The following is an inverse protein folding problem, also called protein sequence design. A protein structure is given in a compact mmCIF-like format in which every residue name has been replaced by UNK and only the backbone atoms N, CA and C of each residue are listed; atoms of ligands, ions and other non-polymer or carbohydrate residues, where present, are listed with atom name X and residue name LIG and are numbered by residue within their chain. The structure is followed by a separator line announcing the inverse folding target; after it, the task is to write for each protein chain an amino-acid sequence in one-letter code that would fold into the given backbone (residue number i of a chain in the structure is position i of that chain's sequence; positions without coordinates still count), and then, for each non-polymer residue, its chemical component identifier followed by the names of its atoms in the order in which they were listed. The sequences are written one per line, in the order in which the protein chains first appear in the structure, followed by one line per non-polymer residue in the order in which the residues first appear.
data_IF_586714464726
#
_entry.id   IF_586714464726
#
_cell.length_a   1.000
_cell.length_b   1.000
_cell.length_c   1.000
_cell.angle_alpha   90.00
_cell.angle_beta   90.00
_cell.angle_gamma   90.00
#
_symmetry.space_group_name_H-M   'P 1'
#
loop_
_entity.id
_entity.type
_entity.pdbx_description
1 polymer ?
#
# COMPACT_ATOMS: atom_id res chain seq x y z
N UNK A 1 -4.72 12.24 -5.35
CA UNK A 1 -4.77 11.22 -4.10
C UNK A 1 -3.98 10.06 -4.13
N UNK A 2 -3.18 9.95 -3.11
CA UNK A 2 -2.18 8.17 -2.99
C UNK A 2 -2.98 7.46 -1.98
N UNK A 3 -3.49 6.52 -2.13
CA UNK A 3 -3.62 5.96 -1.13
C UNK A 3 -2.50 4.44 -0.81
N UNK A 4 -1.92 4.63 -0.02
CA UNK A 4 -1.05 3.74 0.38
C UNK A 4 -0.91 2.28 1.22
N UNK A 5 -1.15 0.99 0.58
CA UNK A 5 -1.37 -0.03 1.59
C UNK A 5 -0.51 -0.29 1.66
N UNK A 6 -0.05 -0.63 3.60
CA UNK A 6 1.46 -1.38 3.74
C UNK A 6 1.00 -2.62 4.35
N UNK A 7 1.86 -3.32 5.08
CA UNK A 7 1.53 -4.40 5.77
C UNK A 7 2.42 -5.58 5.28
N UNK A 8 2.44 -7.06 5.70
CA UNK A 8 3.04 -8.21 5.35
C UNK A 8 2.42 -8.51 4.64
N UNK A 9 2.91 -9.68 3.73
CA UNK A 9 2.20 -10.94 2.29
C UNK A 9 1.27 -11.50 3.31
N UNK A 10 0.00 -11.43 2.27
CA UNK A 10 -0.96 -12.11 2.82
C UNK A 10 -1.75 -11.66 3.86
N UNK A 11 -1.51 -10.16 4.38
CA UNK A 11 -2.09 -9.26 4.96
C UNK A 11 -3.89 -8.78 3.87
N UNK A 12 -3.82 -9.06 2.76
CA UNK A 12 -4.92 -8.51 2.18
C UNK A 12 -4.60 -7.54 1.17
N UNK A 13 -3.76 -6.67 1.45
CA UNK A 13 -3.27 -5.42 0.78
C UNK A 13 -3.42 -5.32 -0.94
N UNK A 14 -3.24 -6.81 -1.99
CA UNK A 14 -3.92 -6.56 -2.94
C UNK A 14 -4.98 -6.80 -3.14
N UNK A 15 -5.60 -7.26 -2.64
CA UNK A 15 -7.18 -7.43 -2.81
C UNK A 15 -8.20 -6.49 -2.30
N UNK A 16 -7.33 -5.67 -1.25
CA UNK A 16 -7.99 -4.04 -0.91
C UNK A 16 -7.51 -3.15 -2.05
N UNK A 17 -6.41 -3.32 -2.56
CA UNK A 17 -6.50 -2.45 -3.62
C UNK A 17 -6.98 -2.44 -4.81
N UNK A 18 -7.03 -3.70 -5.22
CA UNK A 18 -7.82 -4.01 -6.61
C UNK A 18 -9.33 -3.31 -5.96
N UNK A 19 -10.12 -3.71 -5.28
CA UNK A 19 -11.35 -3.76 -4.96
C UNK A 19 -11.67 -2.12 -4.79
N UNK A 20 -10.54 -1.08 -3.99
CA UNK A 20 -10.59 0.22 -3.90
C UNK A 20 -10.69 0.74 -5.43
N UNK A 21 -9.69 0.52 -6.00
CA UNK A 21 -9.65 0.87 -7.77
C UNK A 21 -10.99 0.28 -8.37
N UNK A 22 -11.48 -0.60 -8.15
CA UNK A 22 -12.43 -0.71 -9.10
C UNK A 22 -13.69 0.35 -8.13
N UNK A 23 -13.80 0.92 -7.43
CA UNK A 23 -14.74 1.59 -6.48
C UNK A 23 -14.60 2.74 -6.96
N UNK A 24 -13.43 3.53 -7.02
CA UNK A 24 -12.74 5.09 -7.28
C UNK A 24 -13.33 4.84 -8.95
N UNK A 25 -12.51 3.81 -9.71
CA UNK A 25 -13.28 3.93 -11.25
C UNK A 25 -14.76 3.98 -11.44
N UNK A 26 -15.28 3.41 -10.75
CA UNK A 26 -16.72 3.18 -10.99
C UNK A 26 -17.36 4.51 -10.62
N UNK A 27 -16.82 5.53 -9.93
CA UNK A 27 -17.28 6.58 -9.70
C UNK A 27 -16.64 7.83 -10.32
N UNK A 28 -16.04 7.65 -11.56
CA UNK A 28 -15.68 8.10 -12.74
C UNK A 28 -14.04 8.68 -12.18
N UNK A 29 -13.73 8.11 -11.56
CA UNK A 29 -11.87 8.71 -11.64
C UNK A 29 -10.89 8.15 -12.32
N UNK A 30 -9.99 8.58 -12.69
CA UNK A 30 -8.94 7.89 -13.84
C UNK A 30 -7.79 7.29 -12.28
N UNK A 31 -7.61 6.44 -12.26
CA UNK A 31 -7.10 5.36 -11.11
C UNK A 31 -5.89 4.50 -11.49
N UNK A 32 -4.64 4.02 -10.97
CA UNK A 32 -3.77 3.48 -11.35
C UNK A 32 -3.45 2.51 -10.56
N UNK A 33 -3.31 1.42 -9.97
CA UNK A 33 -2.82 0.85 -9.19
C UNK A 33 -1.37 0.15 -9.35
N UNK A 34 -0.40 0.26 -8.44
CA UNK A 34 1.02 0.37 -8.31
C UNK A 34 1.17 -0.93 -7.09
N UNK A 35 1.46 -2.26 -8.01
CA UNK A 35 1.81 -3.62 -6.87
C UNK A 35 3.24 -3.83 -6.69
N UNK A 36 3.62 -3.52 -5.64
CA UNK A 36 4.92 -3.89 -5.20
C UNK A 36 5.49 -5.25 -5.86
N UNK A 37 4.87 -6.29 -5.66
CA UNK A 37 5.37 -7.73 -6.55
C UNK A 37 5.29 -7.69 -7.84
N UNK A 38 4.55 -6.57 -8.63
CA UNK A 38 4.18 -6.51 -9.80
C UNK A 38 5.50 -5.75 -10.61
N UNK A 39 6.04 -4.11 -10.26
CA UNK A 39 7.23 -3.54 -10.00
C UNK A 39 8.49 -4.53 -9.94
N UNK A 40 8.61 -5.25 -9.18
CA UNK A 40 9.51 -6.39 -8.63
C UNK A 40 9.73 -7.01 -10.13
N UNK A 41 9.06 -7.50 -10.80
CA UNK A 41 9.32 -8.25 -11.58
C UNK A 41 9.54 -7.57 -13.43
N UNK A 42 8.70 -6.38 -13.30
CA UNK A 42 8.62 -5.38 -14.30
C UNK A 42 10.16 -4.61 -14.27
N UNK A 43 11.36 -4.48 -12.99
CA UNK A 43 12.10 -4.16 -13.38
C UNK A 43 13.28 -5.05 -12.86
N UNK A 44 12.78 -6.55 -13.24
CA UNK A 44 13.53 -7.45 -12.77
C UNK A 44 14.60 -7.41 -11.57
N UNK A 45 13.64 -7.14 -10.16
CA UNK A 45 14.39 -7.23 -9.13
C UNK A 45 14.26 -7.99 -8.61
N UNK A 46 14.87 -8.96 -8.00
CA UNK A 46 15.31 -10.81 -7.02
C UNK A 46 16.15 -9.94 -5.84
N UNK A 47 16.25 -9.05 -5.82
CA UNK A 47 17.09 -8.36 -4.53
C UNK A 47 16.48 -8.26 -3.14
N UNK A 48 16.66 -9.49 -2.56
CA UNK A 48 15.63 -9.23 -1.28
C UNK A 48 16.02 -8.35 0.25
N UNK A 49 17.14 -8.34 0.08
CA UNK A 49 17.52 -7.33 0.71
C UNK A 49 17.38 -5.83 1.20
N UNK A 50 17.75 -5.34 2.36
CA UNK A 50 17.15 -3.96 2.42
C UNK A 50 17.60 -3.23 1.33
N UNK A 51 18.83 -3.24 0.77
CA UNK A 51 18.99 -2.37 -0.66
C UNK A 51 17.91 -2.25 -1.67
N UNK A 52 17.88 -3.57 -2.21
CA UNK A 52 16.54 -4.50 -2.80
C UNK A 52 15.35 -3.91 -2.81
N UNK A 53 14.84 -3.82 -1.64
CA UNK A 53 13.52 -3.32 -0.79
C UNK A 53 13.47 -1.91 -1.07
N UNK A 54 14.51 -1.11 -0.72
CA UNK A 54 14.49 0.19 -0.76
C UNK A 54 14.27 0.91 -2.28
N UNK A 55 14.85 0.03 -3.19
CA UNK A 55 14.87 0.34 -4.35
C UNK A 55 13.33 0.34 -5.13
N UNK A 56 13.04 -0.83 -4.73
CA UNK A 56 11.94 -1.29 -5.93
C UNK A 56 11.28 -0.15 -4.82
N UNK A 57 10.72 0.46 -3.18
CA UNK A 57 9.78 1.14 -3.06
C UNK A 57 10.10 2.46 -3.50
N UNK A 58 11.28 3.35 -3.37
CA UNK A 58 11.65 4.08 -4.20
C UNK A 58 11.18 4.51 -5.82
N UNK A 59 11.20 3.45 -6.35
CA UNK A 59 10.35 3.35 -7.56
C UNK A 59 9.09 3.56 -7.81
N UNK A 60 8.05 2.77 -6.24
CA UNK A 60 6.76 2.68 -6.35
C UNK A 60 6.55 4.76 -6.13
N UNK A 61 7.18 4.97 -4.89
CA UNK A 61 7.12 6.26 -4.46
C UNK A 61 7.15 7.47 -5.79
N UNK A 62 8.42 7.33 -6.70
CA UNK A 62 8.59 7.87 -7.59
C UNK A 62 7.63 8.17 -8.61
N UNK A 63 7.27 6.57 -8.84
CA UNK A 63 5.38 6.56 -10.00
C UNK A 63 4.86 7.34 -9.61
N UNK A 64 4.75 6.83 -8.31
CA UNK A 64 3.13 7.56 -7.67
C UNK A 64 3.08 9.06 -7.55
N UNK A 65 4.31 9.67 -7.44
CA UNK A 65 4.21 10.79 -7.27
C UNK A 65 3.89 11.70 -8.72
N UNK A 66 4.59 10.92 -9.75
CA UNK A 66 4.47 11.43 -11.23
C UNK A 66 2.91 11.29 -11.70
N UNK A 67 2.06 10.13 -11.43
CA UNK A 67 0.98 10.20 -11.47
C UNK A 67 0.12 10.98 -11.15
N UNK A 68 0.45 11.14 -9.55
CA UNK A 68 -0.22 12.10 -8.59
C UNK A 68 -0.27 13.73 -9.64
N UNK A 69 0.56 13.83 -9.38
CA UNK A 69 1.01 15.14 -10.35
C UNK A 69 0.25 15.39 -11.78
N UNK A 70 0.32 14.12 -12.64
CA UNK A 70 -0.85 14.23 -13.50
C UNK A 70 -2.23 13.83 -13.53
N UNK A 71 -2.75 14.07 -12.19
CA UNK A 71 -4.20 14.35 -11.97
C UNK A 71 -5.00 12.84 -11.62
N UNK A 72 -3.95 11.59 -11.74
CA UNK A 72 -4.51 10.41 -11.34
C UNK A 72 -4.66 9.87 -10.35
N UNK A 73 -5.91 9.07 -9.62
CA UNK A 73 -5.49 8.75 -8.39
C UNK A 73 -4.11 7.58 -8.29
N UNK A 74 -3.64 7.30 -7.27
CA UNK A 74 -2.52 6.27 -7.21
C UNK A 74 -3.35 5.13 -5.85
N UNK A 75 -3.36 4.05 -6.51
CA UNK A 75 -3.58 2.98 -5.12
C UNK A 75 -1.92 2.19 -5.38
N UNK A 76 -1.27 2.23 -4.33
CA UNK A 76 -0.15 1.30 -4.20
C UNK A 76 -0.34 0.05 -2.98
N UNK A 77 0.44 -0.49 -3.21
CA UNK A 77 0.12 -1.90 -2.67
C UNK A 77 1.55 -2.59 -1.99
N UNK A 78 1.80 -2.25 -1.12
CA UNK A 78 3.73 -2.17 -0.98
C UNK A 78 4.06 -3.17 0.44
N UNK A 79 4.73 -3.97 0.68
CA UNK A 79 5.04 -4.26 2.05
C UNK A 79 5.86 -3.16 2.82
N UNK A 80 6.69 -2.55 2.27
CA UNK A 80 7.11 -1.33 2.87
C UNK A 80 7.56 -1.24 4.42
N UNK A 81 8.43 -2.26 4.78
CA UNK A 81 8.58 -2.11 6.03
C UNK A 81 9.29 -1.33 7.04
N UNK A 82 9.80 0.06 6.03
CA UNK A 82 10.84 0.82 6.91
C UNK A 82 9.80 2.24 6.93
N UNK A 83 9.44 2.21 8.75
CA UNK A 83 9.08 3.68 8.67
C UNK A 83 9.61 4.70 8.61
N UNK A 84 10.35 4.98 8.26
CA UNK A 84 11.13 6.37 8.16
C UNK A 84 10.98 6.66 6.41
N UNK A 85 11.07 5.64 5.77
CA UNK A 85 10.56 5.90 4.25
C UNK A 85 9.00 6.07 4.26
N UNK A 86 8.38 5.76 4.91
CA UNK A 86 6.78 5.96 4.41
C UNK A 86 6.59 7.10 5.54
N UNK A 87 6.85 7.34 6.65
CA UNK A 87 6.84 8.93 7.01
C UNK A 87 7.40 10.15 6.04
N UNK A 88 8.47 9.83 5.37
CA UNK A 88 9.15 11.04 4.08
C UNK A 88 7.87 11.16 3.25
N UNK A 89 7.66 10.38 2.71
CA UNK A 89 6.58 9.98 1.43
C UNK A 89 5.39 10.60 1.75
N UNK A 90 4.59 10.58 3.22
CA UNK A 90 3.69 10.81 3.61
C UNK A 90 3.69 12.41 3.92
N UNK A 91 4.64 12.93 3.98
CA UNK A 91 5.24 14.86 4.55
C UNK A 91 5.01 14.95 3.44
N UNK A 92 5.71 14.64 2.39
CA UNK A 92 5.93 14.95 0.65
C UNK A 92 4.62 14.73 -0.11
N UNK A 93 3.60 13.98 -0.04
CA UNK A 93 2.46 13.18 -0.60
C UNK A 93 1.27 14.19 0.11
N UNK A 94 1.06 14.06 0.80
CA UNK A 94 -0.20 13.89 1.97
C UNK A 94 -1.21 12.77 1.56
N UNK A 95 -0.32 11.79 1.13
CA UNK A 95 -1.29 10.21 1.13
C UNK A 95 -1.28 9.90 2.27
N UNK A 96 -2.71 8.86 1.83
CA UNK A 96 -3.12 8.01 3.33
C UNK A 96 -2.88 7.10 2.94
N UNK A 97 -2.25 6.34 4.59
CA UNK A 97 -1.38 5.62 4.65
C UNK A 97 -2.74 4.50 5.49
N UNK A 98 -2.42 3.00 4.75
CA UNK A 98 -3.18 2.57 5.13
C UNK A 98 -2.69 1.05 5.89
N UNK A 99 -2.69 0.67 6.96
CA UNK A 99 -1.78 -0.34 7.51
C UNK A 99 -2.66 -1.40 8.18
N UNK A 100 -2.33 -2.55 7.08
CA UNK A 100 -2.92 -3.75 6.44
C UNK A 100 -2.87 -5.05 7.34
N UNK A 101 -3.37 -5.23 8.27
CA UNK A 101 -2.85 -6.56 8.86
C UNK A 101 -3.87 -7.92 9.05
N UNK A 102 -3.72 -8.66 10.12
CA UNK A 102 -4.18 -9.92 10.23
C UNK A 102 -3.40 -10.76 11.35
N UNK A 103 -4.82 -11.51 11.92
CA UNK A 103 -4.02 -12.38 12.84
C UNK A 103 -4.19 -14.15 12.13
N UNK A 104 -4.77 -13.98 11.18
CA UNK A 104 -5.08 -15.08 10.46
C UNK A 104 -4.32 -16.10 9.64
N UNK A 105 -4.21 -16.78 9.51
CA UNK A 105 -3.25 -17.75 9.14
C UNK A 105 -3.60 -17.92 7.35
N UNK A 106 -2.64 -17.27 6.58
CA UNK A 106 -3.06 -17.56 5.23
C UNK A 106 -2.00 -17.92 4.45
N UNK A 107 -0.83 -18.96 4.98
CA UNK A 107 -0.12 -19.20 3.88
C UNK A 107 1.14 -18.51 3.55
N UNK A 108 1.51 -17.47 4.10
CA UNK A 108 2.29 -16.43 3.35
C UNK A 108 3.25 -16.20 4.71
N UNK A 109 3.51 -16.62 5.51
CA UNK A 109 4.10 -16.42 6.66
C UNK A 109 5.53 -16.42 6.76
N UNK A 110 6.21 -17.56 5.86
CA UNK A 110 7.22 -17.73 5.56
C UNK A 110 8.02 -16.69 4.94
N UNK A 111 7.12 -15.98 4.45
CA UNK A 111 7.66 -14.51 3.46
C UNK A 111 7.48 -13.17 3.91
N UNK A 112 7.35 -13.40 5.38
CA UNK A 112 7.50 -12.25 6.34
C UNK A 112 8.54 -11.12 5.82
N UNK A 113 8.85 -10.34 5.84
CA UNK A 113 9.70 -9.47 6.09
C UNK A 113 10.15 -9.14 7.77
N UNK A 114 11.31 -9.59 8.09
CA UNK A 114 11.89 -9.01 9.07
C UNK A 114 12.07 -7.50 9.08
N UNK A 115 11.98 -6.98 10.52
CA UNK A 115 12.15 -6.17 11.27
C UNK A 115 10.87 -5.26 10.72
N UNK A 116 9.64 -5.69 10.49
CA UNK A 116 8.48 -4.71 9.70
C UNK A 116 8.42 -3.27 10.72
N UNK A 117 8.37 -2.38 10.17
CA UNK A 117 8.08 -1.22 11.40
C UNK A 117 6.91 -0.77 11.46
N UNK A 118 6.26 -0.94 12.74
CA UNK A 118 4.67 -0.36 12.50
C UNK A 118 4.92 1.22 12.25
N UNK A 119 3.54 1.48 11.79
CA UNK A 119 3.61 2.88 11.84
C UNK A 119 3.14 3.26 12.83
N UNK A 120 3.38 4.70 13.38
CA UNK A 120 2.85 5.58 14.78
C UNK A 120 1.73 6.54 15.02
N UNK A 121 1.78 7.20 13.61
CA UNK A 121 0.81 8.31 13.55
C UNK A 121 0.37 8.44 12.42
N UNK A 122 -0.77 9.28 11.91
CA UNK A 122 -1.41 9.53 11.03
C UNK A 122 -1.21 8.55 10.14
N UNK A 123 -2.41 7.29 10.55
CA UNK A 123 -2.37 6.30 9.70
C UNK A 123 -3.82 5.73 9.65
N UNK A 124 -4.74 5.22 8.73
CA UNK A 124 -5.70 3.96 8.99
C UNK A 124 -5.04 2.45 9.15
N UNK A 125 -5.68 2.73 10.21
CA UNK A 125 -5.44 1.02 10.75
C UNK A 125 -6.61 -0.69 9.72
N UNK A 126 -5.93 -0.82 9.28
CA UNK A 126 -6.91 -1.94 8.91
C UNK A 126 -6.94 -3.50 9.69
N UNK A 127 -7.35 -3.92 10.45
CA UNK A 127 -7.41 -5.07 10.28
C UNK A 127 -8.09 -6.04 9.75
N UNK A 128 -7.76 -6.82 9.08
CA UNK A 128 -8.57 -7.64 7.86
C UNK A 128 -9.01 -8.94 8.35
N UNK A 129 -8.72 -9.41 9.52
CA UNK A 129 -9.56 -10.46 10.37
C UNK A 129 -10.89 -10.35 10.97
N UNK A 130 -11.60 -11.82 9.81
CA UNK A 130 -13.11 -11.74 9.76
C UNK A 130 -13.80 -10.47 9.14
N UNK A 131 -13.28 -9.36 8.64
CA UNK A 131 -14.01 -8.45 7.98
C UNK A 131 -13.83 -8.47 6.19
N UNK A 132 -15.03 -8.47 5.72
CA UNK A 132 -15.56 -8.34 4.83
C UNK A 132 -14.70 -7.29 3.65
N UNK A 133 -14.24 -7.57 2.48
CA UNK A 133 -13.59 -6.85 1.51
C UNK A 133 -14.24 -5.33 1.47
N UNK A 134 -15.51 -5.79 1.65
CA UNK A 134 -16.76 -4.00 1.37
C UNK A 134 -16.64 -3.73 2.30
N UNK A 135 -16.70 -3.90 3.73
CA UNK A 135 -16.31 -2.96 4.98
C UNK A 135 -15.31 -2.69 4.92
N UNK A 136 -14.40 -2.82 4.56
CA UNK A 136 -12.72 -2.66 4.28
C UNK A 136 -12.90 -1.26 3.39
N UNK A 137 -13.62 -1.65 2.39
CA UNK A 137 -13.34 -0.66 1.35
C UNK A 137 -14.50 0.94 1.99
N UNK A 138 -15.22 0.83 2.48
CA UNK A 138 -16.47 1.59 2.86
C UNK A 138 -15.91 2.48 3.68
N UNK A 139 -14.56 1.89 5.04
CA UNK A 139 -13.57 2.59 5.89
C UNK A 139 -12.68 3.10 5.37
N UNK A 140 -12.32 3.09 4.21
CA UNK A 140 -10.99 3.66 3.22
C UNK A 140 -11.93 4.91 2.76
N UNK A 141 -12.97 4.52 2.27
CA UNK A 141 -13.62 5.56 1.46
C UNK A 141 -14.17 7.45 2.36
N UNK A 142 -14.47 6.77 4.19
CA UNK A 142 -14.69 7.47 4.74
C UNK A 142 -13.75 7.96 5.87
N UNK A 143 -12.58 7.76 5.39
CA UNK A 143 -11.53 8.14 5.80
C UNK A 143 -11.24 9.72 5.48
N UNK A 144 -10.90 10.46 6.30
CA UNK A 144 -10.92 11.87 6.20
C UNK A 144 -9.34 12.46 6.53
N UNK A 145 -8.72 12.99 5.85
CA UNK A 145 -7.31 13.32 5.47
C UNK A 145 -7.18 14.39 6.33
N UNK A 146 -6.01 14.25 7.30
CA UNK A 146 -5.85 15.42 8.53
C UNK A 146 -4.80 16.24 7.47
#
# INVERSE_FOLDING_TARGET
MIYWFTGQPGSGKTTLAITLKAALQKAGRPVIHIDGEFLRGLMANNDFSEAGRIRNIRAGQQLAMKLHDEGIVVVASFVSPYREMREEFKKRSGLLEIYVHTTEVRGRENHFATGFELPLQNFLDMDTTGISVEACIQKILGAKHA
#
